data_IF_415960223772
#
_entry.id   IF_415960223772
#
_cell.length_a   1.000
_cell.length_b   1.000
_cell.length_c   1.000
_cell.angle_alpha   90.00
_cell.angle_beta   90.00
_cell.angle_gamma   90.00
#
_symmetry.space_group_name_H-M   'P 1'
#
loop_
_entity.id
_entity.type
_entity.pdbx_description
1 polymer ?
#
# COMPACT_ATOMS: atom_id res chain seq x y z
N UNK A 1 -57.39 -7.52 -1.29
CA UNK A 1 -55.99 -6.86 -0.83
C UNK A 1 -55.19 -7.40 -0.14
N UNK A 2 -54.57 -8.66 0.56
CA UNK A 2 -53.37 -9.24 0.48
C UNK A 2 -52.75 -9.51 -0.48
N UNK A 3 -53.07 -9.78 -2.15
CA UNK A 3 -52.28 -9.35 -3.24
C UNK A 3 -51.57 -8.03 -3.46
N UNK A 4 -52.66 -7.34 -3.24
CA UNK A 4 -52.17 -5.49 -3.38
C UNK A 4 -51.37 -5.15 -2.38
N UNK A 5 -51.06 -5.72 -1.12
CA UNK A 5 -50.40 -5.47 -0.12
C UNK A 5 -49.26 -6.19 -0.61
N UNK A 6 -49.20 -7.55 -0.88
CA UNK A 6 -47.88 -7.84 -0.93
C UNK A 6 -47.14 -7.10 -2.80
N UNK A 7 -47.76 -7.12 -3.40
CA UNK A 7 -47.11 -5.73 -4.55
C UNK A 7 -46.23 -4.77 -3.84
N UNK A 8 -47.15 -3.98 -3.31
CA UNK A 8 -46.39 -2.63 -2.36
C UNK A 8 -45.15 -3.25 -1.76
N UNK A 9 -45.24 -4.49 -1.14
CA UNK A 9 -44.11 -4.32 -0.31
C UNK A 9 -43.07 -5.00 -1.49
N UNK A 10 -43.33 -5.49 -2.14
CA UNK A 10 -42.21 -5.81 -3.56
C UNK A 10 -41.71 -4.70 -4.13
N UNK A 11 -42.57 -3.64 -4.05
CA UNK A 11 -42.09 -2.50 -4.74
C UNK A 11 -40.64 -1.68 -3.94
N UNK A 12 -41.36 -1.81 -2.49
CA UNK A 12 -40.42 -0.88 -1.99
C UNK A 12 -38.87 -1.89 -1.22
N UNK A 13 -39.03 -2.76 -1.48
CA UNK A 13 -37.65 -4.06 -1.53
C UNK A 13 -36.33 -3.31 -2.17
N UNK A 14 -36.17 -2.47 -3.10
CA UNK A 14 -35.19 -2.33 -3.40
C UNK A 14 -34.47 -0.97 -2.76
N UNK A 15 -35.14 -0.37 -1.63
CA UNK A 15 -34.82 1.04 -1.36
C UNK A 15 -33.81 0.86 -0.50
N UNK A 16 -33.14 -1.01 -0.16
CA UNK A 16 -32.73 -1.42 1.40
C UNK A 16 -31.68 -1.66 0.78
N UNK A 17 -31.22 -1.88 -0.46
CA UNK A 17 -30.00 -2.53 -1.12
C UNK A 17 -28.67 -1.80 -0.52
N UNK A 18 -28.52 -1.66 0.54
CA UNK A 18 -27.01 -1.49 0.70
C UNK A 18 -26.29 -2.42 0.86
N UNK A 19 -25.50 -3.07 -0.36
CA UNK A 19 -24.72 -4.18 -0.17
C UNK A 19 -23.73 -4.25 -1.24
N UNK A 20 -22.73 -3.18 -1.60
CA UNK A 20 -21.61 -3.01 -2.38
C UNK A 20 -20.76 -1.71 -1.39
N UNK A 21 -20.13 -2.74 -0.32
CA UNK A 21 -18.78 -2.20 0.07
C UNK A 21 -17.61 -2.39 -1.05
N UNK A 22 -17.88 -1.17 -1.75
CA UNK A 22 -16.80 -0.53 -2.30
C UNK A 22 -15.57 -1.51 -1.83
N UNK A 23 -14.50 -2.20 -2.85
CA UNK A 23 -12.93 -2.32 -2.91
C UNK A 23 -12.56 -1.62 -2.84
N UNK A 24 -12.63 -0.53 -2.09
CA UNK A 24 -12.17 0.91 -1.72
C UNK A 24 -11.24 0.99 -0.19
N UNK A 25 -11.40 -0.23 0.11
CA UNK A 25 -10.68 -0.46 1.53
C UNK A 25 -9.28 -0.09 1.08
N UNK A 26 -8.32 0.59 1.79
CA UNK A 26 -7.01 0.29 1.04
C UNK A 26 -6.42 -0.80 1.31
N UNK A 27 -5.57 -1.35 -0.01
CA UNK A 27 -5.03 -2.98 0.12
C UNK A 27 -4.23 -3.40 1.36
N UNK A 28 -4.77 -4.21 2.08
CA UNK A 28 -4.04 -4.91 3.14
C UNK A 28 -3.46 -3.95 4.23
N UNK A 29 -4.20 -3.30 5.29
CA UNK A 29 -3.62 -2.71 5.96
C UNK A 29 -2.45 -1.11 5.82
N UNK A 30 -2.89 -0.76 4.14
CA UNK A 30 -2.74 0.92 4.07
C UNK A 30 -1.38 0.56 3.11
N UNK A 31 -0.90 -0.86 3.20
CA UNK A 31 0.14 -1.02 1.68
C UNK A 31 -0.47 -0.63 0.24
N UNK A 32 -0.08 0.15 -0.56
CA UNK A 32 0.21 0.29 -1.94
C UNK A 32 0.46 -0.35 -2.77
N UNK A 33 -0.59 -1.29 -3.54
CA UNK A 33 -0.27 -2.48 -4.38
C UNK A 33 0.74 -1.54 -5.40
N UNK A 34 1.80 -2.57 -5.96
CA UNK A 34 2.73 -1.73 -6.92
C UNK A 34 3.26 -2.73 -7.80
N UNK A 35 3.46 -2.54 -9.56
CA UNK A 35 3.68 -3.00 -10.47
C UNK A 35 5.23 -2.12 -10.71
N UNK A 36 6.17 -3.15 -11.93
CA UNK A 36 7.06 -2.19 -12.84
C UNK A 36 6.99 -3.57 -13.80
N UNK A 37 6.87 -3.03 -14.88
CA UNK A 37 6.80 -3.80 -16.45
C UNK A 37 8.33 -3.46 -17.03
N UNK A 38 8.81 -4.61 -17.80
CA UNK A 38 10.39 -3.97 -18.55
C UNK A 38 9.90 -5.22 -19.74
N UNK A 39 10.13 -4.99 -20.89
CA UNK A 39 10.48 -5.70 -22.01
C UNK A 39 12.42 -5.97 -22.54
N UNK A 40 12.60 -6.71 -22.40
CA UNK A 40 14.18 -7.16 -22.71
C UNK A 40 13.75 -8.34 -23.84
N UNK A 41 14.25 -7.52 -25.10
CA UNK A 41 14.48 -8.46 -26.41
C UNK A 41 12.50 -9.36 -26.48
N UNK A 42 12.45 -10.62 -26.62
CA UNK A 42 11.54 -10.96 -26.69
C UNK A 42 10.69 -11.26 -25.23
N UNK A 43 10.90 -11.36 -24.14
CA UNK A 43 10.94 -11.80 -22.65
C UNK A 43 10.65 -10.45 -21.93
N UNK A 44 8.95 -10.47 -21.44
CA UNK A 44 8.23 -9.84 -20.43
C UNK A 44 8.85 -9.98 -19.11
N UNK A 45 9.73 -9.20 -18.47
CA UNK A 45 9.10 -8.95 -16.90
C UNK A 45 8.58 -8.30 -16.33
N UNK A 46 8.08 -8.66 -15.42
CA UNK A 46 7.03 -8.31 -14.55
C UNK A 46 6.82 -8.56 -13.25
N UNK A 47 7.42 -7.50 -12.24
CA UNK A 47 7.18 -7.47 -10.87
C UNK A 47 6.26 -7.04 -10.25
N UNK A 48 5.75 -7.44 -9.11
CA UNK A 48 4.35 -7.23 -8.41
C UNK A 48 4.40 -7.48 -6.85
N UNK A 49 4.86 -5.97 -6.36
CA UNK A 49 5.27 -6.15 -4.53
C UNK A 49 4.23 -5.33 -4.03
N UNK A 50 4.43 -5.45 -3.02
CA UNK A 50 3.42 -4.37 -2.23
C UNK A 50 4.30 -3.67 -1.02
N UNK A 51 4.40 -2.04 -1.14
CA UNK A 51 4.57 -1.17 -1.04
C UNK A 51 4.43 -0.95 0.47
N UNK A 52 4.93 -1.49 1.49
CA UNK A 52 4.44 -1.03 3.11
C UNK A 52 3.78 0.15 3.67
N UNK A 53 2.85 0.18 4.23
CA UNK A 53 2.30 1.69 4.79
C UNK A 53 4.03 2.32 5.53
N UNK A 54 3.99 3.46 5.80
CA UNK A 54 5.32 4.13 6.46
C UNK A 54 4.52 4.26 7.90
N UNK A 55 3.17 4.22 8.21
CA UNK A 55 2.86 4.00 9.56
C UNK A 55 3.02 5.50 10.11
N UNK A 56 3.25 6.76 9.82
CA UNK A 56 3.74 7.94 11.11
C UNK A 56 5.30 8.11 10.95
N UNK A 57 6.03 7.14 10.22
CA UNK A 57 7.40 7.93 10.46
C UNK A 57 8.26 8.24 8.99
N UNK A 58 7.04 8.58 8.04
CA UNK A 58 7.49 8.93 7.07
C UNK A 58 8.44 10.90 7.32
N UNK A 59 9.24 10.98 6.87
CA UNK A 59 10.47 11.63 7.23
C UNK A 59 11.67 11.60 8.56
N UNK A 60 11.28 10.22 9.24
CA UNK A 60 12.10 10.37 10.54
C UNK A 60 13.08 9.82 10.67
N UNK A 61 13.49 9.22 9.47
CA UNK A 61 14.68 8.78 8.95
C UNK A 61 16.40 9.25 9.02
N UNK A 62 15.94 10.58 8.67
CA UNK A 62 17.04 11.41 8.26
C UNK A 62 17.98 11.92 9.87
N UNK A 63 19.05 12.20 9.66
CA UNK A 63 19.68 12.60 11.12
C UNK A 63 19.13 11.75 12.01
N UNK A 64 18.94 10.45 12.05
CA UNK A 64 19.29 9.47 12.91
C UNK A 64 20.67 9.01 12.34
N UNK A 65 21.00 7.99 13.59
CA UNK A 65 21.88 7.13 13.35
C UNK A 65 21.70 6.03 12.52
N UNK A 66 20.57 6.19 11.43
CA UNK A 66 20.29 5.28 10.30
C UNK A 66 20.63 5.93 9.26
N UNK A 67 19.75 6.70 8.99
CA UNK A 67 20.27 7.69 7.74
C UNK A 67 21.36 9.38 8.61
N UNK A 68 22.37 8.86 8.82
CA UNK A 68 23.11 10.02 9.20
C UNK A 68 23.54 11.16 8.32
N UNK A 69 23.59 12.36 8.48
CA UNK A 69 24.69 13.45 7.40
C UNK A 69 25.92 13.10 7.72
N UNK A 70 26.66 13.25 6.60
CA UNK A 70 28.28 13.36 6.72
C UNK A 70 28.52 11.80 6.99
N UNK A 71 29.88 11.84 7.51
CA UNK A 71 30.68 10.56 7.92
C UNK A 71 30.40 9.89 9.27
N UNK A 72 30.12 8.89 9.41
CA UNK A 72 30.05 8.23 11.40
C UNK A 72 30.62 6.77 11.31
N UNK A 73 31.54 6.92 12.24
CA UNK A 73 31.61 5.00 12.40
C UNK A 73 30.53 4.17 12.60
N UNK A 74 30.44 3.39 11.60
CA UNK A 74 29.46 2.60 11.39
C UNK A 74 29.59 1.17 12.26
N UNK A 75 30.79 1.07 12.89
CA UNK A 75 31.42 -0.63 13.21
C UNK A 75 31.60 -1.29 12.09
N UNK A 76 31.03 -1.22 10.59
CA UNK A 76 31.23 -1.96 9.63
C UNK A 76 32.50 -1.52 8.93
N UNK A 77 33.63 -2.66 8.17
CA UNK A 77 34.76 -2.50 7.56
C UNK A 77 35.59 -2.23 8.04
N UNK A 78 36.72 -1.76 7.06
CA UNK A 78 38.06 -1.07 8.06
C UNK A 78 37.96 0.28 8.02
N UNK A 79 37.04 0.97 7.49
CA UNK A 79 37.39 2.23 7.27
C UNK A 79 36.93 2.75 8.84
N UNK A 80 37.67 4.08 8.81
CA UNK A 80 37.46 5.12 10.58
C UNK A 80 36.10 5.54 10.42
N UNK A 81 35.46 6.09 9.55
CA UNK A 81 34.00 6.54 9.29
C UNK A 81 33.74 6.44 7.88
N UNK A 82 32.54 6.34 7.47
CA UNK A 82 31.69 5.82 6.25
C UNK A 82 30.23 7.20 6.23
N UNK A 83 29.72 7.13 4.88
CA UNK A 83 28.87 7.43 4.81
C UNK A 83 27.83 6.88 4.81
N UNK A 84 26.03 7.27 5.09
CA UNK A 84 25.45 5.92 5.46
C UNK A 84 24.88 5.19 4.47
N UNK A 85 25.79 5.03 3.46
CA UNK A 85 25.53 4.68 2.48
C UNK A 85 26.76 3.83 1.64
N UNK A 86 28.11 3.65 2.08
CA UNK A 86 28.79 2.82 2.34
C UNK A 86 28.71 1.96 1.86
#
# INVERSE_FOLDING_TARGET
MKRLQLGILMLFSPLFLFAQVMNSLPASGGNIKSSISQRIGITDIEIHWDAPAVKGREGKIWGTPIAHYGFLNLGFGTAKESPWRA
#
